data_IF_783048172446
#
_entry.id   IF_783048172446
#
_cell.length_a   1.000
_cell.length_b   1.000
_cell.length_c   1.000
_cell.angle_alpha   90.00
_cell.angle_beta   90.00
_cell.angle_gamma   90.00
#
_symmetry.space_group_name_H-M   'P 1'
#
loop_
_entity.id
_entity.type
_entity.pdbx_description
1 polymer ?
#
# COMPACT_ATOMS: atom_id res chain seq x y z
N UNK A 1 -69.45 30.91 -71.16
CA UNK A 1 -68.32 29.97 -71.80
C UNK A 1 -68.25 29.29 -70.22
N UNK A 2 -68.40 27.36 -70.25
CA UNK A 2 -69.11 26.56 -69.13
C UNK A 2 -67.80 25.79 -68.46
N UNK A 3 -67.87 25.77 -67.26
CA UNK A 3 -66.78 24.81 -67.03
C UNK A 3 -66.64 25.05 -64.96
N UNK A 4 -67.84 25.02 -63.93
CA UNK A 4 -67.37 23.82 -62.67
C UNK A 4 -66.59 24.12 -62.27
N UNK A 5 -66.34 23.33 -61.21
CA UNK A 5 -67.23 23.04 -59.84
C UNK A 5 -66.89 23.13 -58.28
N UNK A 6 -68.17 23.24 -57.51
CA UNK A 6 -68.32 22.52 -56.34
C UNK A 6 -67.72 23.24 -55.23
N UNK A 7 -67.94 23.57 -53.89
CA UNK A 7 -67.89 24.00 -52.70
C UNK A 7 -67.87 22.44 -51.51
N UNK A 8 -66.84 23.08 -51.05
CA UNK A 8 -66.81 22.24 -49.68
C UNK A 8 -66.45 22.59 -48.31
N UNK A 9 -67.30 22.91 -47.87
CA UNK A 9 -67.44 23.79 -46.35
C UNK A 9 -66.39 22.31 -45.18
N UNK A 10 -65.93 22.84 -44.09
CA UNK A 10 -66.03 22.12 -42.62
C UNK A 10 -63.84 21.49 -42.59
N UNK A 11 -63.45 21.71 -41.71
CA UNK A 11 -62.66 20.61 -41.07
C UNK A 11 -62.36 19.81 -41.15
N UNK A 12 -60.55 19.86 -41.26
CA UNK A 12 -60.29 18.11 -40.73
C UNK A 12 -58.90 18.65 -40.66
N UNK A 13 -57.72 17.75 -39.34
CA UNK A 13 -56.56 17.93 -40.05
C UNK A 13 -55.85 18.39 -38.46
N UNK A 14 -56.25 18.04 -37.41
CA UNK A 14 -55.22 17.33 -35.97
C UNK A 14 -54.90 16.08 -36.68
N UNK A 15 -53.83 15.63 -37.71
CA UNK A 15 -52.89 14.53 -37.77
C UNK A 15 -52.18 14.86 -36.51
N UNK A 16 -52.21 13.70 -35.48
CA UNK A 16 -50.95 13.20 -35.23
C UNK A 16 -50.21 12.81 -35.12
N UNK A 17 -48.93 12.91 -35.10
CA UNK A 17 -47.61 12.23 -35.42
C UNK A 17 -46.67 12.71 -34.20
N UNK A 18 -47.46 11.67 -32.98
CA UNK A 18 -46.82 11.30 -31.30
C UNK A 18 -45.94 9.80 -32.06
N UNK A 19 -44.92 10.31 -32.90
CA UNK A 19 -43.96 9.58 -32.00
C UNK A 19 -44.18 8.97 -30.88
N UNK A 20 -44.75 7.78 -30.51
CA UNK A 20 -44.16 6.82 -28.92
C UNK A 20 -42.69 6.19 -29.46
N UNK A 21 -41.72 6.59 -29.39
CA UNK A 21 -40.90 5.42 -29.58
C UNK A 21 -41.05 5.24 -27.89
N UNK A 22 -41.97 4.59 -27.55
CA UNK A 22 -41.66 3.65 -26.63
C UNK A 22 -40.30 2.22 -27.28
N UNK A 23 -38.90 3.05 -26.91
CA UNK A 23 -38.15 2.05 -26.87
C UNK A 23 -38.16 1.39 -25.15
N UNK A 24 -38.73 0.26 -24.77
CA UNK A 24 -38.71 -0.61 -23.89
C UNK A 24 -37.34 -0.87 -24.32
N UNK A 25 -35.67 -0.31 -24.10
CA UNK A 25 -35.05 -0.74 -23.60
C UNK A 25 -34.77 -1.45 -22.43
N UNK A 26 -34.29 -2.39 -22.33
CA UNK A 26 -34.16 -3.19 -21.10
C UNK A 26 -33.29 -2.53 -20.45
N UNK A 27 -33.83 -1.89 -19.16
CA UNK A 27 -32.70 -0.91 -18.05
C UNK A 27 -32.04 -2.09 -18.04
N UNK A 28 -30.53 -2.34 -18.25
CA UNK A 28 -29.96 -2.72 -17.12
C UNK A 28 -29.40 -1.63 -16.61
N UNK A 29 -29.36 -2.32 -15.19
CA UNK A 29 -28.93 -1.54 -14.09
C UNK A 29 -27.64 -1.37 -14.09
N UNK A 30 -27.47 0.20 -15.09
CA UNK A 30 -26.39 0.61 -15.38
C UNK A 30 -26.29 1.47 -13.87
N UNK A 31 -24.26 1.02 -13.48
CA UNK A 31 -23.55 1.83 -12.78
C UNK A 31 -23.88 3.09 -13.03
N UNK A 32 -24.03 4.08 -14.05
CA UNK A 32 -24.12 4.65 -14.58
C UNK A 32 -24.99 5.73 -14.43
N UNK A 33 -24.81 6.73 -13.60
CA UNK A 33 -26.20 7.68 -13.48
C UNK A 33 -26.14 8.85 -14.59
N UNK A 34 -26.58 9.58 -15.89
CA UNK A 34 -26.32 11.24 -16.15
C UNK A 34 -26.34 12.09 -15.55
N UNK A 35 -25.47 12.71 -15.52
CA UNK A 35 -25.50 14.29 -14.60
C UNK A 35 -25.60 15.28 -15.53
N UNK A 36 -25.99 16.31 -15.16
CA UNK A 36 -25.34 17.42 -16.08
C UNK A 36 -24.65 18.65 -14.62
N UNK A 37 -23.38 18.63 -15.14
CA UNK A 37 -21.73 19.37 -14.32
C UNK A 37 -20.90 20.49 -15.72
N UNK A 38 -20.83 21.30 -14.59
CA UNK A 38 -20.20 22.77 -15.40
C UNK A 38 -18.60 22.33 -14.96
N UNK A 39 -17.61 22.69 -15.99
CA UNK A 39 -16.43 23.10 -15.46
C UNK A 39 -15.88 24.66 -15.19
N UNK A 40 -15.27 24.23 -13.93
CA UNK A 40 -15.09 25.53 -13.53
C UNK A 40 -13.77 26.37 -13.65
N UNK A 41 -13.85 27.08 -14.05
CA UNK A 41 -12.36 28.01 -14.72
C UNK A 41 -11.60 29.02 -13.66
N UNK A 42 -12.78 29.47 -12.63
CA UNK A 42 -12.47 30.28 -11.30
C UNK A 42 -11.44 29.67 -10.11
N UNK A 43 -11.37 28.28 -10.40
CA UNK A 43 -10.76 27.55 -8.99
C UNK A 43 -9.34 27.26 -9.44
N UNK A 44 -8.25 27.63 -8.88
CA UNK A 44 -7.20 28.15 -8.69
C UNK A 44 -6.44 26.72 -8.15
N UNK A 45 -5.60 26.00 -8.27
CA UNK A 45 -4.74 25.15 -7.67
C UNK A 45 -3.55 25.69 -6.75
N UNK A 46 -3.37 25.26 -5.33
CA UNK A 46 -1.85 25.68 -4.75
C UNK A 46 -1.49 24.17 -4.10
N UNK A 47 -0.10 23.69 -4.54
CA UNK A 47 0.07 23.05 -3.95
C UNK A 47 1.90 22.96 -2.81
N UNK A 48 1.88 22.51 -1.98
CA UNK A 48 3.17 23.23 -1.32
C UNK A 48 3.38 24.70 -1.07
N UNK A 49 2.41 25.51 -0.33
CA UNK A 49 1.77 27.31 -0.87
C UNK A 49 2.55 27.23 -2.46
N UNK A 50 2.70 26.56 -3.26
CA UNK A 50 2.99 27.26 -4.70
C UNK A 50 2.17 27.13 -5.72
N UNK A 51 1.62 28.26 -6.81
CA UNK A 51 0.66 27.51 -7.91
C UNK A 51 0.89 27.04 -8.36
N UNK A 52 -0.12 26.06 -8.78
CA UNK A 52 -0.26 24.53 -9.53
C UNK A 52 -0.83 24.83 -10.36
N UNK A 53 -0.65 24.15 -12.12
CA UNK A 53 -1.44 23.77 -13.06
C UNK A 53 -1.48 22.32 -13.23
N UNK A 54 -3.12 21.76 -12.78
CA UNK A 54 -3.11 20.57 -13.16
C UNK A 54 -3.04 19.93 -14.18
N UNK A 55 -2.31 19.01 -14.87
CA UNK A 55 -2.07 18.83 -16.56
C UNK A 55 -2.74 16.78 -16.48
N UNK A 56 -3.14 16.52 -17.63
CA UNK A 56 -2.84 15.32 -17.94
C UNK A 56 -2.03 14.39 -18.65
N UNK A 57 -2.13 13.33 -18.92
CA UNK A 57 -1.09 12.49 -19.46
C UNK A 57 -0.41 12.98 -21.33
N UNK A 58 -1.53 14.15 -21.75
CA UNK A 58 -0.92 14.61 -23.00
C UNK A 58 -0.16 16.23 -22.53
N UNK A 59 -0.71 16.37 -21.55
CA UNK A 59 0.16 17.55 -21.39
C UNK A 59 -0.76 18.98 -21.21
N UNK A 60 -1.79 18.74 -21.04
CA UNK A 60 -3.13 19.57 -20.97
C UNK A 60 -3.36 20.03 -19.78
N UNK A 61 -3.62 21.12 -20.02
CA UNK A 61 -4.53 21.87 -18.59
C UNK A 61 -5.35 21.25 -18.30
N UNK A 62 -6.23 20.52 -16.82
CA UNK A 62 -7.23 20.11 -16.57
C UNK A 62 -7.89 21.28 -15.71
N UNK A 63 -9.59 20.91 -16.02
CA UNK A 63 -9.87 22.10 -14.63
C UNK A 63 -11.12 21.45 -14.11
N UNK A 64 -11.05 21.56 -12.90
CA UNK A 64 -12.14 21.30 -11.98
C UNK A 64 -13.68 21.22 -12.44
N UNK A 65 -14.08 19.89 -12.26
CA UNK A 65 -15.86 20.10 -12.28
C UNK A 65 -16.54 20.25 -11.03
N UNK A 66 -17.79 21.46 -10.84
CA UNK A 66 -18.13 21.47 -10.13
C UNK A 66 -19.54 20.93 -10.26
N UNK A 67 -20.11 20.10 -9.58
CA UNK A 67 -21.57 19.71 -9.34
C UNK A 67 -22.77 19.57 -7.86
N UNK A 68 -23.40 20.03 -8.02
CA UNK A 68 -24.00 20.25 -6.53
C UNK A 68 -23.23 20.80 -4.92
N UNK A 69 -22.81 22.27 -5.87
CA UNK A 69 -21.91 23.06 -4.94
C UNK A 69 -20.26 22.18 -4.33
N UNK A 70 -20.49 21.17 -5.04
CA UNK A 70 -19.21 20.41 -4.55
C UNK A 70 -18.39 20.17 -5.95
N UNK A 71 -16.73 20.33 -5.33
CA UNK A 71 -15.71 20.92 -6.77
C UNK A 71 -15.40 19.51 -6.53
N UNK A 72 -15.38 18.80 -7.83
CA UNK A 72 -14.19 17.23 -8.45
C UNK A 72 -13.64 17.77 -8.80
N UNK A 73 -11.70 16.89 -8.40
CA UNK A 73 -10.87 17.10 -9.04
C UNK A 73 -10.06 15.98 -9.49
N UNK A 74 -9.64 16.21 -10.71
CA UNK A 74 -8.89 15.28 -11.82
C UNK A 74 -7.61 14.80 -10.27
N UNK A 75 -8.28 13.15 -10.02
CA UNK A 75 -7.75 12.33 -8.81
C UNK A 75 -6.02 11.94 -9.40
N UNK A 76 -5.95 11.72 -10.72
CA UNK A 76 -4.73 11.37 -11.35
C UNK A 76 -3.83 12.70 -11.09
N UNK A 77 -3.89 13.51 -11.84
CA UNK A 77 -3.34 15.04 -11.56
C UNK A 77 -2.96 15.29 -10.18
N UNK A 78 -3.41 15.31 -9.28
CA UNK A 78 -3.74 15.88 -7.64
C UNK A 78 -2.14 14.20 -7.07
N UNK A 79 -2.73 13.17 -7.55
CA UNK A 79 -1.93 12.04 -7.07
C UNK A 79 -0.65 12.03 -7.39
N UNK A 80 -0.47 12.14 -8.91
CA UNK A 80 0.84 12.28 -9.24
C UNK A 80 1.97 13.77 -8.93
N UNK A 81 1.15 15.18 -8.78
CA UNK A 81 1.57 15.75 -7.77
C UNK A 81 2.30 15.83 -6.36
N UNK A 82 1.35 14.76 -5.96
CA UNK A 82 1.73 14.65 -4.80
C UNK A 82 2.59 13.11 -4.08
N UNK A 83 3.31 12.73 -5.82
CA UNK A 83 3.52 10.99 -5.40
C UNK A 83 3.55 10.11 -5.50
N UNK A 84 1.71 10.07 -5.79
CA UNK A 84 0.72 8.84 -5.69
C UNK A 84 0.71 8.35 -7.35
N UNK A 85 0.54 7.09 -7.31
CA UNK A 85 0.31 6.16 -8.11
C UNK A 85 -1.52 6.48 -8.19
N UNK A 86 -1.65 5.77 -10.04
CA UNK A 86 -3.70 5.82 -9.73
C UNK A 86 -3.55 4.47 -10.78
N UNK A 87 -4.48 3.42 -10.68
CA UNK A 87 -4.42 2.43 -11.37
C UNK A 87 -5.55 2.05 -11.36
N UNK A 88 -6.29 1.74 -12.48
CA UNK A 88 -7.63 1.48 -12.76
C UNK A 88 -7.64 -0.29 -13.16
N UNK A 89 -8.15 -1.25 -12.38
CA UNK A 89 -8.81 -2.24 -12.98
C UNK A 89 -10.09 -2.35 -13.50
N UNK A 90 -10.19 -2.58 -14.52
CA UNK A 90 -11.28 -2.50 -15.31
C UNK A 90 -12.22 -4.04 -15.01
N UNK A 91 -11.28 -4.75 -14.83
CA UNK A 91 -12.34 -6.35 -14.11
C UNK A 91 -13.02 -6.22 -13.34
N UNK A 92 -12.54 -5.42 -12.10
CA UNK A 92 -13.12 -5.14 -10.92
C UNK A 92 -13.48 -3.92 -10.48
N UNK A 93 -13.64 -3.06 -12.04
CA UNK A 93 -14.21 -1.59 -11.55
C UNK A 93 -13.33 -0.92 -10.56
N UNK A 94 -12.54 -1.10 -10.07
CA UNK A 94 -11.72 -0.88 -9.07
C UNK A 94 -10.62 0.44 -9.47
N UNK A 95 -10.50 1.68 -8.18
CA UNK A 95 -9.82 2.66 -8.93
C UNK A 95 -8.47 2.78 -7.03
N UNK A 96 -6.95 1.70 -7.36
CA UNK A 96 -5.94 1.93 -6.26
C UNK A 96 -5.42 3.05 -6.42
N UNK A 97 -5.17 4.22 -5.08
CA UNK A 97 -4.23 5.06 -5.25
C UNK A 97 -3.30 4.35 -3.94
N UNK A 98 -2.10 4.36 -4.43
CA UNK A 98 -0.98 4.24 -4.04
C UNK A 98 0.44 5.18 -4.09
N UNK A 99 1.34 5.43 -3.27
CA UNK A 99 2.35 6.27 -3.02
C UNK A 99 3.62 5.30 -3.70
N UNK A 100 3.62 5.38 -4.99
CA UNK A 100 4.69 4.42 -5.48
C UNK A 100 6.26 4.75 -4.62
N UNK A 101 6.49 4.88 -3.30
CA UNK A 101 7.46 4.35 -2.84
C UNK A 101 7.80 2.86 -3.79
N UNK A 102 8.64 3.32 -5.07
CA UNK A 102 9.04 2.07 -5.60
C UNK A 102 8.49 0.84 -4.66
N UNK A 103 7.27 -0.03 -4.85
CA UNK A 103 7.59 -1.37 -4.84
C UNK A 103 9.00 -2.24 -5.64
N UNK A 104 9.58 -1.76 -4.37
CA UNK A 104 11.16 -2.57 -4.36
C UNK A 104 10.61 -4.35 -4.45
N UNK A 105 10.06 -4.53 -5.58
CA UNK A 105 9.40 -6.29 -5.62
C UNK A 105 10.15 -6.65 -4.49
N UNK A 106 9.01 -7.02 -3.79
CA UNK A 106 8.94 -7.43 -2.11
C UNK A 106 9.90 -8.60 -1.76
N UNK A 107 11.53 -8.17 -2.34
CA UNK A 107 12.18 -9.79 -1.88
C UNK A 107 12.12 -10.26 -0.69
N UNK A 108 11.08 -11.25 -0.78
CA UNK A 108 11.30 -11.86 0.90
C UNK A 108 13.04 -11.91 1.24
N UNK A 109 13.44 -12.00 2.23
CA UNK A 109 14.69 -12.59 2.96
C UNK A 109 15.02 -13.48 2.40
N UNK A 110 15.90 -13.89 1.91
CA UNK A 110 16.51 -14.78 1.42
C UNK A 110 18.13 -15.16 1.61
N UNK A 111 18.20 -16.69 1.50
CA UNK A 111 19.17 -17.45 2.54
C UNK A 111 20.82 -17.10 2.05
N UNK A 112 20.55 -16.16 1.37
CA UNK A 112 21.61 -15.36 0.62
C UNK A 112 22.18 -13.88 1.57
N UNK A 113 20.92 -13.63 2.28
CA UNK A 113 21.19 -12.10 3.01
C UNK A 113 20.88 -12.21 4.21
N UNK A 114 20.26 -13.36 4.62
CA UNK A 114 20.31 -13.56 6.39
C UNK A 114 20.87 -15.04 6.84
N UNK A 115 21.09 -15.42 7.59
CA UNK A 115 22.29 -16.73 8.26
C UNK A 115 22.11 -16.51 9.74
N UNK A 116 22.38 -17.56 10.34
CA UNK A 116 22.43 -17.87 12.02
C UNK A 116 23.89 -18.19 11.73
N UNK A 117 24.48 -17.17 13.11
CA UNK A 117 26.04 -16.90 13.18
C UNK A 117 26.37 -17.59 14.43
N UNK A 118 25.61 -17.63 15.39
CA UNK A 118 25.93 -18.18 17.02
C UNK A 118 24.79 -19.15 17.52
N UNK A 119 25.43 -20.82 17.24
CA UNK A 119 24.57 -20.85 18.30
C UNK A 119 24.33 -22.48 17.77
N UNK A 120 23.60 -23.59 18.46
CA UNK A 120 22.97 -24.89 17.81
C UNK A 120 21.77 -24.80 17.32
N UNK A 121 20.55 -24.16 17.59
CA UNK A 121 19.23 -24.06 17.01
C UNK A 121 18.76 -24.12 15.77
N UNK A 122 18.14 -24.36 15.91
CA UNK A 122 17.29 -24.58 14.31
C UNK A 122 17.07 -23.49 14.16
N UNK A 123 17.44 -23.19 12.82
CA UNK A 123 17.40 -21.60 12.26
C UNK A 123 16.95 -21.82 10.71
N UNK A 124 16.31 -20.77 10.50
CA UNK A 124 15.70 -20.30 9.08
C UNK A 124 14.61 -19.89 8.30
N UNK A 125 14.44 -19.45 6.99
CA UNK A 125 13.21 -18.87 6.84
C UNK A 125 12.25 -19.43 7.00
N UNK A 126 11.21 -18.66 8.00
CA UNK A 126 9.78 -19.51 8.01
C UNK A 126 8.85 -18.87 7.74
N UNK A 127 7.34 -19.84 6.62
CA UNK A 127 6.37 -19.15 6.08
C UNK A 127 5.23 -19.63 6.61
N UNK A 128 5.01 -20.16 8.11
CA UNK A 128 4.44 -20.86 8.75
C UNK A 128 3.47 -19.79 9.18
N UNK A 129 1.88 -19.68 8.83
CA UNK A 129 1.68 -18.47 9.44
C UNK A 129 1.24 -18.52 10.70
N UNK A 130 0.98 -20.10 10.97
CA UNK A 130 0.64 -19.99 13.06
C UNK A 130 1.83 -19.61 13.74
N UNK A 131 3.28 -19.67 13.21
CA UNK A 131 4.49 -19.02 13.76
C UNK A 131 4.73 -17.77 13.91
N UNK A 132 3.97 -17.36 12.55
CA UNK A 132 4.11 -15.79 12.11
C UNK A 132 2.70 -14.99 12.66
N UNK A 133 1.83 -15.51 13.57
CA UNK A 133 0.51 -15.15 13.85
C UNK A 133 1.63 -13.99 15.58
N UNK A 134 1.20 -13.38 15.54
CA UNK A 134 1.91 -11.96 16.81
C UNK A 134 0.78 -11.16 17.25
N UNK A 135 -0.04 -11.47 18.54
CA UNK A 135 -1.58 -10.36 18.38
C UNK A 135 -2.35 -10.94 17.39
N UNK A 136 -2.96 -9.90 16.93
CA UNK A 136 -3.70 -10.20 15.72
C UNK A 136 -3.16 -9.72 14.34
N UNK A 137 -1.65 -9.35 14.41
CA UNK A 137 -1.02 -9.40 12.86
C UNK A 137 -0.26 -10.64 13.08
N UNK A 138 -0.70 -11.00 10.98
CA UNK A 138 -0.45 -12.08 10.50
C UNK A 138 0.89 -11.49 9.42
N UNK A 139 2.43 -11.78 10.12
CA UNK A 139 3.44 -12.04 8.93
C UNK A 139 3.21 -13.14 7.85
N UNK A 140 3.94 -12.71 6.94
CA UNK A 140 4.37 -13.93 5.79
C UNK A 140 5.25 -14.28 5.45
N UNK A 141 6.48 -13.60 6.03
CA UNK A 141 8.01 -14.56 6.59
C UNK A 141 8.65 -13.60 7.30
N UNK A 142 9.25 -14.71 7.79
CA UNK A 142 10.44 -14.47 8.86
C UNK A 142 11.37 -15.24 8.78
N UNK A 143 12.89 -15.17 9.32
CA UNK A 143 13.74 -15.55 9.80
C UNK A 143 13.55 -16.02 11.14
N UNK A 144 13.87 -17.22 11.61
CA UNK A 144 13.42 -17.57 13.18
C UNK A 144 14.67 -18.41 13.46
N UNK A 145 14.93 -18.28 14.61
CA UNK A 145 16.38 -19.02 15.41
C UNK A 145 15.66 -19.65 16.97
N UNK A 146 15.46 -20.86 17.10
CA UNK A 146 15.31 -21.44 18.17
C UNK A 146 16.41 -21.74 19.08
N UNK A 147 16.09 -21.80 20.07
CA UNK A 147 16.98 -22.28 21.39
C UNK A 147 17.45 -20.85 22.03
N UNK A 148 16.68 -19.88 21.62
CA UNK A 148 16.76 -18.69 22.64
C UNK A 148 17.33 -19.10 24.33
N UNK A 149 17.73 -19.26 24.94
CA UNK A 149 18.45 -18.83 26.41
C UNK A 149 19.33 -17.65 26.13
N UNK A 150 19.95 -18.22 28.30
CA UNK A 150 20.88 -16.81 28.06
C UNK A 150 22.38 -17.11 27.93
N UNK A 151 22.48 -18.23 26.92
CA UNK A 151 23.80 -18.30 26.15
C UNK A 151 23.26 -17.61 25.27
N UNK A 152 22.20 -16.66 24.67
CA UNK A 152 22.15 -16.16 23.49
C UNK A 152 22.19 -16.80 22.02
N UNK A 153 21.36 -16.34 21.00
CA UNK A 153 21.41 -16.52 19.55
C UNK A 153 21.88 -15.46 18.86
N UNK A 154 21.84 -15.47 17.34
CA UNK A 154 22.35 -14.47 16.68
C UNK A 154 22.00 -14.34 15.50
N UNK A 155 21.80 -14.24 14.98
CA UNK A 155 21.18 -13.70 13.49
C UNK A 155 21.82 -12.48 12.61
N UNK A 156 22.71 -12.62 12.11
CA UNK A 156 23.06 -11.94 10.52
C UNK A 156 22.02 -12.11 9.31
N UNK A 157 22.76 -10.58 9.49
CA UNK A 157 22.18 -9.98 7.71
C UNK A 157 22.38 -8.85 7.15
N UNK A 158 22.37 -9.02 5.91
CA UNK A 158 23.17 -7.78 4.75
C UNK A 158 22.15 -7.11 4.41
N UNK A 159 22.44 -5.54 4.31
CA UNK A 159 21.77 -4.79 3.82
C UNK A 159 22.73 -4.11 2.71
N UNK A 160 22.13 -3.25 1.89
CA UNK A 160 22.22 -2.66 0.96
C UNK A 160 23.36 -1.71 1.09
N UNK A 161 24.25 -1.60 0.32
CA UNK A 161 26.08 -0.33 0.09
C UNK A 161 24.88 0.50 0.14
N UNK A 162 24.99 2.03 0.67
CA UNK A 162 24.42 3.15 0.47
C UNK A 162 23.25 3.07 1.56
N UNK A 163 22.40 2.07 2.24
CA UNK A 163 21.36 2.24 3.56
C UNK A 163 21.90 3.10 4.31
N UNK A 164 20.84 4.68 4.90
CA UNK A 164 20.84 5.26 5.33
C UNK A 164 19.95 5.27 7.07
N UNK A 165 19.16 4.10 6.40
CA UNK A 165 17.98 4.22 7.70
C UNK A 165 17.25 2.66 7.14
N UNK A 166 17.17 1.81 8.20
CA UNK A 166 16.32 0.65 8.10
C UNK A 166 15.43 0.94 9.64
N UNK A 167 14.15 0.34 9.07
CA UNK A 167 13.14 -0.22 9.92
C UNK A 167 13.28 -1.92 10.41
N UNK A 168 13.30 -2.51 11.94
CA UNK A 168 13.29 -3.91 11.74
C UNK A 168 12.34 -4.36 12.95
N UNK A 169 11.57 -5.24 12.29
CA UNK A 169 10.65 -5.90 13.32
C UNK A 169 11.18 -7.06 14.05
N UNK A 170 11.35 -7.21 15.17
CA UNK A 170 12.08 -8.30 16.01
C UNK A 170 10.39 -8.84 16.96
N UNK A 171 10.71 -10.41 16.94
CA UNK A 171 9.51 -11.19 17.55
C UNK A 171 10.09 -12.10 18.20
N UNK A 172 8.80 -12.36 19.38
CA UNK A 172 9.67 -13.45 19.97
C UNK A 172 9.03 -14.77 20.67
N UNK A 173 9.06 -15.96 20.76
CA UNK A 173 7.80 -16.78 21.15
C UNK A 173 8.64 -17.53 22.53
N UNK A 174 7.88 -17.86 23.05
CA UNK A 174 8.51 -19.14 24.36
C UNK A 174 7.78 -19.87 24.94
N UNK A 175 7.76 -21.08 24.55
CA UNK A 175 7.07 -22.23 25.02
C UNK A 175 6.83 -22.27 26.74
N UNK A 176 7.67 -21.05 27.37
CA UNK A 176 7.28 -20.96 29.20
C UNK A 176 6.90 -19.48 29.38
N UNK A 177 6.56 -18.74 28.43
CA UNK A 177 6.09 -17.47 28.51
C UNK A 177 7.19 -16.20 28.88
N UNK A 178 8.17 -16.68 29.18
CA UNK A 178 9.13 -15.58 29.25
C UNK A 178 9.59 -14.76 28.04
N UNK A 179 10.08 -13.51 28.42
CA UNK A 179 10.48 -12.32 27.49
C UNK A 179 11.91 -12.77 26.77
N UNK A 180 12.34 -12.19 26.40
CA UNK A 180 13.67 -12.12 25.70
C UNK A 180 14.32 -10.60 25.79
N UNK A 181 15.85 -10.20 25.71
CA UNK A 181 16.14 -9.18 25.39
C UNK A 181 17.22 -9.47 23.46
N UNK A 182 17.10 -8.07 23.18
CA UNK A 182 17.74 -8.20 22.06
C UNK A 182 18.46 -7.16 21.95
N UNK A 183 19.64 -7.01 20.91
CA UNK A 183 20.76 -6.30 20.44
C UNK A 183 20.54 -6.19 18.70
N UNK A 184 20.53 -5.52 18.41
CA UNK A 184 20.62 -4.97 17.16
C UNK A 184 21.76 -4.15 16.60
N UNK A 185 22.93 -4.65 15.61
CA UNK A 185 24.24 -3.88 15.83
C UNK A 185 25.18 -4.35 14.78
N UNK A 186 26.63 -3.87 14.67
CA UNK A 186 27.92 -4.05 14.25
C UNK A 186 28.21 -5.23 15.00
N UNK A 187 29.62 -5.68 14.47
CA UNK A 187 30.30 -6.22 15.42
C UNK A 187 30.82 -5.70 16.26
N UNK A 188 31.24 -4.37 16.29
CA UNK A 188 31.89 -3.11 16.94
C UNK A 188 31.30 -2.68 17.48
N UNK A 189 29.64 -1.90 17.53
CA UNK A 189 28.13 -1.15 17.70
C UNK A 189 27.24 -1.48 17.80
N UNK A 190 26.93 -1.47 18.83
CA UNK A 190 25.22 -1.91 19.69
C UNK A 190 23.85 -0.10 18.30
N UNK A 191 23.36 -0.56 17.58
CA UNK A 191 22.19 0.32 17.04
C UNK A 191 21.20 0.55 17.85
N UNK A 192 20.62 -0.53 17.99
CA UNK A 192 19.43 -0.78 18.67
C UNK A 192 19.32 -1.81 19.76
N UNK A 193 18.93 -1.34 20.65
CA UNK A 193 18.23 -2.77 21.70
C UNK A 193 16.96 -2.77 22.17
N UNK A 194 16.48 -3.60 23.07
CA UNK A 194 15.36 -3.52 23.39
C UNK A 194 14.87 -4.82 24.15
N UNK A 195 13.65 -5.29 24.95
CA UNK A 195 13.17 -6.32 25.14
C UNK A 195 11.93 -6.72 24.45
N UNK A 196 11.10 -7.81 24.74
CA UNK A 196 10.12 -8.40 23.63
C UNK A 196 9.30 -9.90 24.67
N UNK A 197 8.10 -9.49 24.90
CA UNK A 197 7.73 -10.07 25.53
C UNK A 197 7.40 -11.54 25.16
N UNK A 198 6.67 -12.77 25.37
CA UNK A 198 5.96 -13.91 24.81
C UNK A 198 5.00 -13.39 23.88
N UNK A 199 5.05 -13.98 22.76
CA UNK A 199 4.17 -13.52 21.63
C UNK A 199 3.83 -12.42 21.07
N UNK A 200 5.09 -11.26 21.26
CA UNK A 200 4.63 -9.86 21.23
C UNK A 200 5.80 -9.38 20.09
N UNK A 201 6.11 -8.31 19.36
CA UNK A 201 6.56 -7.60 18.67
C UNK A 201 7.99 -6.67 19.37
N UNK A 202 8.63 -6.23 18.55
CA UNK A 202 9.03 -5.00 18.72
C UNK A 202 9.55 -3.81 17.82
N UNK A 203 9.08 -2.95 17.52
CA UNK A 203 9.83 -2.75 15.66
C UNK A 203 10.94 -1.18 16.20
N UNK A 204 11.82 -1.38 15.67
CA UNK A 204 13.37 -0.84 15.94
C UNK A 204 13.13 0.47 14.73
N UNK A 205 13.77 1.27 14.31
CA UNK A 205 14.00 2.21 13.33
C UNK A 205 15.67 3.37 13.59
N UNK A 206 16.66 2.82 13.16
CA UNK A 206 17.84 3.30 13.34
C UNK A 206 18.61 4.11 12.11
N UNK A 207 19.63 4.78 12.07
CA UNK A 207 20.51 4.98 11.18
C UNK A 207 21.65 4.05 11.11
N UNK A 208 21.36 3.58 9.84
CA UNK A 208 22.78 2.63 9.25
C UNK A 208 24.21 3.45 9.09
N UNK A 209 25.50 3.19 9.86
CA UNK A 209 26.57 3.75 9.48
C UNK A 209 27.09 3.67 8.20
N UNK A 210 27.47 4.59 7.65
CA UNK A 210 28.52 4.29 6.43
C UNK A 210 29.23 3.29 6.28
N UNK A 211 29.17 3.21 5.04
CA UNK A 211 29.99 1.34 4.58
C UNK A 211 29.38 0.52 5.10
N UNK A 212 28.72 0.16 6.34
CA UNK A 212 27.65 -0.88 6.43
C UNK A 212 26.57 -1.91 5.97
N UNK A 213 26.87 -3.06 5.53
CA UNK A 213 26.45 -3.95 4.67
C UNK A 213 25.78 -5.20 5.34
N UNK A 214 26.40 -5.18 6.44
CA UNK A 214 25.85 -6.28 7.46
C UNK A 214 25.78 -6.20 8.94
N UNK A 215 24.65 -6.23 9.33
CA UNK A 215 24.21 -6.26 10.34
C UNK A 215 23.75 -7.33 11.56
N UNK A 216 23.76 -7.65 12.70
CA UNK A 216 23.47 -8.46 13.54
C UNK A 216 22.20 -7.30 14.72
N UNK A 217 21.69 -9.39 14.62
CA UNK A 217 20.63 -9.33 15.69
C UNK A 217 20.62 -10.48 16.31
N UNK A 218 20.75 -10.35 17.85
CA UNK A 218 21.58 -10.96 19.02
C UNK A 218 20.65 -11.01 20.02
N UNK A 219 19.54 -12.34 20.00
CA UNK A 219 18.31 -13.07 21.06
C UNK A 219 19.52 -13.01 22.54
N UNK A 220 19.00 -12.45 23.74
CA UNK A 220 19.20 -13.44 24.73
C UNK A 220 18.04 -13.46 25.60
N UNK A 221 17.68 -14.52 26.15
CA UNK A 221 16.17 -14.96 26.77
C UNK A 221 16.73 -15.40 28.43
N UNK A 222 15.98 -16.59 28.95
CA UNK A 222 16.14 -16.32 30.29
C UNK A 222 17.26 -18.17 30.48
N UNK A 223 17.35 -18.26 31.82
CA UNK A 223 18.36 -19.26 31.89
C UNK A 223 18.16 -20.86 31.51
N UNK A 224 16.56 -21.01 31.80
CA UNK A 224 16.18 -22.54 31.28
C UNK A 224 15.31 -21.94 29.94
N UNK A 225 15.35 -20.92 29.08
CA UNK A 225 15.04 -20.19 28.24
C UNK A 225 14.59 -21.37 27.16
N UNK A 226 13.89 -21.52 26.04
CA UNK A 226 13.93 -22.29 25.03
C UNK A 226 13.04 -21.67 23.94
N UNK A 227 13.00 -20.06 23.84
CA UNK A 227 12.23 -19.31 22.86
C UNK A 227 13.05 -19.45 21.60
N UNK A 228 11.88 -19.21 20.77
CA UNK A 228 11.94 -18.62 19.15
C UNK A 228 12.34 -17.62 19.37
N UNK A 229 13.15 -16.72 18.87
CA UNK A 229 13.52 -15.10 18.39
C UNK A 229 13.54 -15.18 16.45
N UNK A 230 12.39 -13.95 16.18
CA UNK A 230 12.26 -13.58 14.77
C UNK A 230 12.38 -12.43 13.82
N UNK A 231 12.97 -12.26 12.84
CA UNK A 231 13.65 -11.44 12.14
C UNK A 231 12.45 -11.47 11.64
N UNK A 232 12.12 -10.57 11.66
CA UNK A 232 10.63 -9.94 10.68
C UNK A 232 11.27 -8.37 10.48
N UNK A 233 11.36 -8.84 8.90
CA UNK A 233 12.15 -7.20 8.03
C UNK A 233 11.56 -7.25 6.87
N UNK A 234 11.25 -6.33 6.20
CA UNK A 234 10.92 -5.41 4.86
C UNK A 234 11.62 -4.13 4.80
N UNK A 235 12.14 -4.92 3.07
CA UNK A 235 12.99 -4.07 2.74
C UNK A 235 11.97 -2.56 2.11
N UNK A 236 11.21 -2.21 3.02
CA UNK A 236 10.25 -0.99 2.77
C UNK A 236 10.68 0.42 3.76
N UNK A 237 11.92 -0.36 4.98
CA UNK A 237 12.30 1.02 5.88
C UNK A 237 14.16 1.47 5.07
N UNK A 238 14.06 0.92 3.57
CA UNK A 238 15.33 1.73 3.26
C UNK A 238 15.38 3.22 2.19
N UNK A 239 15.67 3.93 2.95
CA UNK A 239 15.80 5.44 2.90
C UNK A 239 17.52 5.21 2.35
N UNK A 240 17.38 5.29 0.71
CA UNK A 240 18.76 5.38 0.01
C UNK A 240 19.38 6.95 0.01
#
# INVERSE_FOLDING_TARGET
MMTTRKNKWLISGISAACILSFTLGAQAAGTLEQIQANLNHGIKFVLDGQPWNPKNANGDAIKPISYKETTYVPLRAVAEATGADVKWDAASQTISIGTEEAEAVRKPFSNNVVSHVKGYGVSGITQNKDELLFGETQYTTGFMVQGVNSAGQEIKFKVKEGTKRIGITVAFKDPKGHGATYTIGTKDSNLATGSVADGAIASNTFDVPRGVTELTLEFEGGISGNGTGYLIWDESWLES
#
